data_IF_853442966404
#
_entry.id   IF_853442966404
#
_cell.length_a   1.000
_cell.length_b   1.000
_cell.length_c   1.000
_cell.angle_alpha   90.00
_cell.angle_beta   90.00
_cell.angle_gamma   90.00
#
_symmetry.space_group_name_H-M   'P 1'
#
loop_
_entity.id
_entity.type
_entity.pdbx_description
1 polymer ?
#
# COMPACT_ATOMS: atom_id res chain seq x y z
N UNK A 1 15.23 -8.41 11.74
CA UNK A 1 15.42 -6.79 12.33
C UNK A 1 15.18 -5.23 11.57
N UNK A 2 13.90 -5.71 10.32
CA UNK A 2 12.70 -4.49 10.41
C UNK A 2 11.66 -4.93 10.80
N UNK A 3 10.74 -6.33 11.36
CA UNK A 3 9.67 -6.44 11.80
C UNK A 3 9.60 -6.36 13.51
N UNK A 4 10.83 -6.14 13.82
CA UNK A 4 10.85 -5.73 15.64
C UNK A 4 10.36 -3.88 15.23
N UNK A 5 10.48 -3.21 14.63
CA UNK A 5 10.52 -1.41 14.02
C UNK A 5 9.41 -1.34 14.26
N UNK A 6 8.57 -2.24 13.52
CA UNK A 6 7.15 -2.02 12.84
C UNK A 6 5.92 -2.38 13.53
N UNK A 7 6.45 -2.81 14.78
CA UNK A 7 5.54 -3.39 16.30
C UNK A 7 4.90 -1.78 16.75
N UNK A 8 5.29 -0.67 16.53
CA UNK A 8 5.36 0.21 17.21
C UNK A 8 4.19 1.73 16.24
N UNK A 9 4.34 1.27 15.04
CA UNK A 9 4.17 2.03 13.86
C UNK A 9 2.76 1.88 13.04
N UNK A 10 2.05 1.30 13.91
CA UNK A 10 0.66 0.86 13.69
C UNK A 10 -1.08 1.48 14.74
N UNK A 11 -0.26 2.79 15.48
CA UNK A 11 -1.30 3.14 16.44
C UNK A 11 -2.56 4.37 15.13
N UNK A 12 -3.43 3.69 15.55
CA UNK A 12 -4.65 4.41 14.97
C UNK A 12 -5.08 5.94 14.80
N UNK A 13 -4.75 6.50 13.76
CA UNK A 13 -4.71 8.26 13.68
C UNK A 13 -6.49 8.54 13.21
N UNK A 14 -7.33 8.05 13.22
CA UNK A 14 -8.52 8.24 13.29
C UNK A 14 -9.37 7.69 11.87
N UNK A 15 -10.25 7.51 11.61
CA UNK A 15 -11.03 7.19 10.59
C UNK A 15 -11.32 8.03 9.07
N UNK A 16 -10.99 7.93 7.86
CA UNK A 16 -11.23 8.54 7.20
C UNK A 16 -12.91 7.81 6.26
N UNK A 17 -13.79 9.04 6.08
CA UNK A 17 -14.65 8.46 5.23
C UNK A 17 -14.46 9.05 3.93
N UNK A 18 -14.63 7.58 3.12
CA UNK A 18 -14.58 8.20 2.06
C UNK A 18 -15.91 7.79 1.05
N UNK A 19 -16.15 9.10 0.21
CA UNK A 19 -17.49 8.21 -0.51
C UNK A 19 -17.04 8.36 -1.94
N UNK A 20 -17.66 7.71 -2.75
CA UNK A 20 -17.52 7.28 -3.95
C UNK A 20 -18.97 7.48 -4.48
N UNK A 21 -18.69 8.23 -5.72
CA UNK A 21 -19.77 7.73 -6.99
C UNK A 21 -20.39 6.21 -6.99
N UNK A 22 -21.17 5.80 -7.70
CA UNK A 22 -21.89 4.65 -8.38
C UNK A 22 -20.85 4.80 -9.51
N UNK A 23 -20.59 5.13 -10.16
CA UNK A 23 -20.22 4.84 -11.52
C UNK A 23 -18.54 4.57 -10.97
N UNK A 24 -17.91 4.92 -10.33
CA UNK A 24 -16.54 5.15 -10.05
C UNK A 24 -15.99 3.70 -9.60
N UNK A 25 -16.96 3.31 -8.45
CA UNK A 25 -16.98 2.13 -8.15
C UNK A 25 -17.33 0.95 -9.14
N UNK A 26 -17.96 1.11 -10.05
CA UNK A 26 -18.11 -0.01 -11.48
C UNK A 26 -16.97 -0.03 -12.03
N UNK A 27 -16.08 1.28 -12.71
CA UNK A 27 -15.16 1.52 -13.02
C UNK A 27 -13.64 0.97 -12.92
N UNK A 28 -14.00 1.64 -11.33
CA UNK A 28 -12.72 0.36 -10.45
C UNK A 28 -13.07 -0.80 -10.48
N UNK A 29 -14.11 -1.39 -10.79
CA UNK A 29 -13.71 -2.97 -10.20
C UNK A 29 -13.68 -3.69 -11.57
N UNK A 30 -13.84 -2.70 -12.85
CA UNK A 30 -13.62 -3.49 -13.94
C UNK A 30 -12.65 -2.95 -14.32
N UNK A 31 -11.52 -2.04 -13.95
CA UNK A 31 -9.91 -1.76 -13.92
C UNK A 31 -9.29 -2.45 -12.59
N UNK A 32 -9.91 -3.21 -11.47
CA UNK A 32 -9.19 -3.47 -10.40
C UNK A 32 -8.45 -4.93 -10.74
N UNK A 33 -7.34 -4.12 -11.24
CA UNK A 33 -5.98 -5.42 -11.76
C UNK A 33 -6.11 -6.83 -11.71
N UNK A 34 -6.16 -7.00 -13.62
CA UNK A 34 -6.28 -8.51 -14.17
C UNK A 34 -4.95 -9.34 -13.57
N UNK A 35 -4.22 -8.98 -12.30
CA UNK A 35 -2.89 -9.73 -11.84
C UNK A 35 -2.59 -9.13 -10.45
N UNK A 36 -2.25 -9.78 -9.28
CA UNK A 36 -0.99 -9.54 -8.74
C UNK A 36 0.07 -9.17 -8.58
N UNK A 37 0.88 -9.63 -10.08
CA UNK A 37 2.07 -8.93 -10.65
C UNK A 37 1.53 -7.57 -10.87
N UNK A 38 0.53 -7.21 -11.42
CA UNK A 38 0.40 -5.61 -11.57
C UNK A 38 0.33 -4.68 -10.71
N UNK A 39 -0.68 -4.79 -9.77
CA UNK A 39 -0.34 -4.12 -8.35
C UNK A 39 0.53 -3.67 -7.64
N UNK A 40 1.47 -4.54 -7.33
CA UNK A 40 3.20 -4.67 -7.31
C UNK A 40 4.02 -3.67 -8.21
N UNK A 41 4.08 -4.01 -9.28
CA UNK A 41 4.67 -2.95 -10.67
C UNK A 41 4.14 -1.65 -9.93
N UNK A 42 2.58 -1.07 -10.14
CA UNK A 42 1.91 0.09 -10.06
C UNK A 42 2.80 1.01 -8.46
N UNK A 43 2.88 -0.13 -7.16
CA UNK A 43 3.24 0.41 -5.96
C UNK A 43 4.47 0.69 -6.16
N UNK A 44 5.47 0.40 -7.12
CA UNK A 44 6.85 0.40 -7.49
C UNK A 44 7.04 1.24 -7.86
N UNK A 45 6.50 1.95 -8.89
CA UNK A 45 6.53 2.79 -9.97
C UNK A 45 6.18 3.70 -9.23
N UNK A 46 5.31 3.95 -8.50
CA UNK A 46 4.78 4.97 -7.71
C UNK A 46 5.72 5.58 -6.64
N UNK A 47 6.56 4.11 -6.06
CA UNK A 47 7.85 4.94 -5.05
C UNK A 47 8.77 5.83 -5.84
N UNK A 48 8.75 5.37 -7.07
CA UNK A 48 9.92 6.11 -8.01
C UNK A 48 9.36 7.61 -8.33
N UNK A 49 8.13 7.81 -8.30
CA UNK A 49 7.34 8.94 -8.55
C UNK A 49 7.44 9.94 -7.21
N UNK A 50 7.42 9.09 -6.22
CA UNK A 50 7.96 10.07 -5.60
C UNK A 50 9.16 10.45 -4.73
N UNK A 51 10.09 10.22 -6.06
CA UNK A 51 11.47 10.48 -5.89
C UNK A 51 12.43 9.98 -4.87
N UNK A 52 11.64 8.08 -5.00
CA UNK A 52 12.41 6.97 -3.78
C UNK A 52 13.97 6.72 -4.60
N UNK A 53 14.87 6.62 -3.95
CA UNK A 53 16.46 6.14 -4.66
C UNK A 53 16.32 4.62 -4.43
N UNK A 54 15.42 3.74 -3.42
CA UNK A 54 15.47 3.01 -3.03
C UNK A 54 14.03 2.50 -2.58
N UNK A 55 13.69 1.68 -3.52
CA UNK A 55 11.91 0.39 -3.60
C UNK A 55 12.64 -0.65 -3.45
N UNK A 56 12.31 -1.28 -2.33
CA UNK A 56 12.52 -2.72 -2.22
C UNK A 56 11.06 -3.44 -1.86
N UNK A 57 11.04 -4.93 -2.53
CA UNK A 57 10.05 -5.70 -2.18
C UNK A 57 10.44 -7.03 -1.17
N UNK A 58 9.53 -7.13 -0.12
CA UNK A 58 9.89 -8.44 0.51
C UNK A 58 8.82 -9.32 0.65
N UNK A 59 8.92 -10.71 0.13
CA UNK A 59 8.13 -11.50 0.51
C UNK A 59 8.58 -12.23 1.67
N UNK A 60 8.20 -12.47 2.92
CA UNK A 60 8.52 -13.53 3.78
C UNK A 60 8.35 -14.95 3.40
N UNK A 61 8.97 -15.58 3.86
CA UNK A 61 9.49 -17.10 3.63
C UNK A 61 8.00 -17.57 4.15
N UNK A 62 7.05 -18.68 3.30
CA UNK A 62 6.72 -19.37 3.57
C UNK A 62 6.93 -20.94 4.45
N UNK A 63 7.80 -20.80 4.90
CA UNK A 63 8.12 -22.01 5.76
C UNK A 63 7.81 -22.06 6.92
N UNK A 64 6.56 -22.13 6.89
CA UNK A 64 5.89 -22.75 8.30
C UNK A 64 4.08 -22.31 8.13
N UNK A 65 3.34 -23.74 7.98
CA UNK A 65 2.11 -23.97 8.13
C UNK A 65 1.20 -23.20 9.20
N UNK A 66 0.71 -21.79 8.30
CA UNK A 66 0.10 -20.84 9.25
C UNK A 66 1.26 -19.67 9.95
N UNK A 67 1.55 -19.16 9.37
CA UNK A 67 1.76 -17.36 9.58
C UNK A 67 0.60 -16.73 9.46
N UNK A 68 0.01 -15.91 10.04
CA UNK A 68 -1.12 -15.24 9.90
C UNK A 68 -0.90 -14.07 9.03
N UNK A 69 0.56 -13.94 8.26
CA UNK A 69 0.79 -12.79 7.79
C UNK A 69 1.04 -13.25 6.00
N UNK A 70 0.52 -13.71 5.37
CA UNK A 70 0.57 -13.95 4.19
C UNK A 70 0.33 -12.37 3.49
N UNK A 71 1.66 -11.42 3.64
CA UNK A 71 1.64 -9.66 3.16
C UNK A 71 2.83 -9.87 2.14
N UNK A 72 2.76 -9.33 0.78
CA UNK A 72 4.08 -8.37 0.38
C UNK A 72 4.19 -7.44 0.75
N UNK A 73 5.16 -6.87 0.91
CA UNK A 73 5.27 -5.49 1.44
C UNK A 73 6.54 -4.73 0.55
N UNK A 74 5.90 -3.92 -0.05
CA UNK A 74 6.43 -2.70 -0.75
C UNK A 74 6.91 -1.57 0.08
N UNK A 75 8.28 -1.30 0.40
CA UNK A 75 8.81 -0.12 1.32
C UNK A 75 9.72 0.71 -0.05
N UNK A 76 9.94 2.08 0.18
CA UNK A 76 10.54 2.57 -0.36
C UNK A 76 11.25 4.05 0.79
N UNK A 77 12.22 4.98 0.11
CA UNK A 77 12.55 6.24 0.99
C UNK A 77 12.51 7.50 0.34
N UNK A 78 11.39 7.40 -0.55
CA UNK A 78 10.47 8.50 -1.42
C UNK A 78 9.84 9.22 -0.57
N UNK A 79 9.08 10.82 -0.81
CA UNK A 79 8.88 11.28 -0.75
C UNK A 79 7.24 10.81 0.48
N UNK A 80 7.16 10.68 1.72
CA UNK A 80 5.58 10.28 1.83
C UNK A 80 4.60 10.82 2.02
N UNK A 81 4.03 10.60 2.49
CA UNK A 81 2.32 11.39 3.19
C UNK A 81 1.84 11.90 4.32
N UNK A 82 1.49 12.50 5.05
CA UNK A 82 0.95 12.76 6.41
C UNK A 82 -0.59 12.91 6.03
N UNK A 83 -1.27 12.49 7.07
CA UNK A 83 -2.36 12.36 7.30
C UNK A 83 -3.28 12.89 6.49
N UNK A 84 -2.90 14.25 6.22
CA UNK A 84 -3.55 14.99 5.36
C UNK A 84 -3.96 15.06 4.23
N UNK A 85 -2.57 14.93 3.60
CA UNK A 85 -2.12 14.67 2.52
C UNK A 85 -3.08 13.26 1.51
N UNK A 86 -2.76 12.33 2.86
CA UNK A 86 -2.84 10.61 2.84
C UNK A 86 -5.09 11.28 2.20
N UNK A 87 -5.69 11.68 2.89
CA UNK A 87 -7.17 12.25 3.03
C UNK A 87 -7.45 13.04 1.85
N UNK A 88 -6.73 13.70 1.70
CA UNK A 88 -6.88 14.57 0.42
C UNK A 88 -6.93 13.62 -0.77
N UNK A 89 -6.07 13.27 -1.09
CA UNK A 89 -5.62 11.98 -2.23
C UNK A 89 -6.97 10.79 -2.24
N UNK A 90 -7.67 10.49 -1.18
CA UNK A 90 -8.79 9.54 -0.97
C UNK A 90 -9.71 10.04 -1.17
N UNK A 91 -10.16 11.87 -1.32
CA UNK A 91 -11.47 12.03 -1.47
C UNK A 91 -11.54 11.65 -2.79
N UNK A 92 -12.79 11.18 -3.28
CA UNK A 92 -12.40 10.83 -5.44
C UNK A 92 -13.92 11.11 -5.66
#
# INVERSE_FOLDING_TARGET
MITDDLKDLGKNNGQITVSLSNELVQLLSDQLYSSALKAIEELVVNSYDANAKNCAVFVPNLSGIFSEQNKIVVFDDGEGMDIEGLTNLWQI
#
